data_IF_416566248424
#
_entry.id   IF_416566248424
#
_cell.length_a   1.000
_cell.length_b   1.000
_cell.length_c   1.000
_cell.angle_alpha   90.00
_cell.angle_beta   90.00
_cell.angle_gamma   90.00
#
_symmetry.space_group_name_H-M   'P 1'
#
loop_
_entity.id
_entity.type
_entity.pdbx_description
1 polymer ?
#
# COMPACT_ATOMS: atom_id res chain seq x y z
N UNK A 1 12.59 3.45 2.69
CA UNK A 1 12.08 2.88 4.56
C UNK A 1 12.61 3.56 5.34
N UNK A 2 11.99 4.11 6.34
CA UNK A 2 12.34 5.23 7.31
C UNK A 2 13.26 4.73 8.50
N UNK A 3 13.34 3.37 8.36
CA UNK A 3 14.11 2.58 9.31
C UNK A 3 14.21 3.24 10.98
N UNK A 4 13.21 2.69 11.48
CA UNK A 4 12.57 3.28 12.29
C UNK A 4 12.74 4.52 12.79
N UNK A 5 13.08 5.64 12.18
CA UNK A 5 13.59 6.95 12.56
C UNK A 5 12.30 7.87 11.76
N UNK A 6 11.70 8.72 13.16
CA UNK A 6 10.64 10.03 12.43
C UNK A 6 11.41 10.74 11.55
N UNK A 7 12.32 11.43 11.75
CA UNK A 7 12.62 12.26 10.90
C UNK A 7 12.66 11.64 9.75
N UNK A 8 13.05 10.28 9.17
CA UNK A 8 13.50 9.87 7.68
C UNK A 8 12.21 9.67 7.52
N UNK A 9 10.51 8.57 8.55
CA UNK A 9 9.20 8.97 7.81
C UNK A 9 9.08 10.82 7.59
N UNK A 10 9.19 11.62 7.97
CA UNK A 10 8.60 13.05 7.74
C UNK A 10 9.53 13.42 6.36
N UNK A 11 11.03 13.12 6.23
CA UNK A 11 11.14 13.48 4.93
C UNK A 11 10.37 12.87 3.55
N UNK A 12 9.83 11.35 3.43
CA UNK A 12 9.44 10.64 2.88
C UNK A 12 8.09 11.32 2.79
N UNK A 13 7.22 11.79 3.97
CA UNK A 13 5.96 12.71 3.94
C UNK A 13 6.01 13.51 2.98
N UNK A 14 6.91 14.37 2.99
CA UNK A 14 7.03 15.37 2.77
C UNK A 14 7.80 15.76 0.64
N UNK A 15 8.48 14.12 0.77
CA UNK A 15 8.76 13.67 -1.19
C UNK A 15 7.50 13.53 -1.39
N UNK A 16 6.59 12.82 -0.93
CA UNK A 16 5.09 12.10 -1.70
C UNK A 16 4.15 13.40 -1.35
N UNK A 17 3.98 14.43 -0.39
CA UNK A 17 3.46 15.16 -0.58
C UNK A 17 4.21 16.44 -1.75
N UNK A 18 5.04 17.00 -2.10
CA UNK A 18 5.65 17.26 -2.97
C UNK A 18 5.51 17.15 -4.47
N UNK A 19 5.61 15.87 -4.54
CA UNK A 19 5.22 14.30 -6.01
C UNK A 19 3.47 14.54 -6.06
N UNK A 20 2.64 15.71 -5.26
CA UNK A 20 1.32 15.95 -4.97
C UNK A 20 0.28 14.25 -4.92
N UNK A 21 1.29 13.37 -4.73
CA UNK A 21 0.36 11.92 -4.46
C UNK A 21 -0.48 12.16 -3.21
N UNK A 22 -1.52 11.47 -3.38
CA UNK A 22 -3.07 11.59 -2.70
C UNK A 22 -3.20 11.18 -1.06
N UNK A 23 -1.87 10.32 -1.04
CA UNK A 23 -2.03 9.60 0.04
C UNK A 23 0.04 9.15 0.37
N UNK A 24 0.31 8.83 1.88
CA UNK A 24 1.67 8.25 1.95
C UNK A 24 0.69 7.16 3.23
N UNK A 25 1.84 5.84 2.47
CA UNK A 25 1.35 4.54 3.85
C UNK A 25 2.92 4.05 4.28
N UNK A 26 2.68 3.49 5.59
CA UNK A 26 3.55 3.52 6.39
C UNK A 26 2.88 2.16 7.26
N UNK A 27 3.43 1.35 7.04
CA UNK A 27 3.72 -0.27 7.89
C UNK A 27 3.84 0.09 9.32
N UNK A 28 3.18 -0.80 10.21
CA UNK A 28 3.00 -0.68 11.49
C UNK A 28 3.58 -2.24 12.01
N UNK A 29 4.86 -1.91 12.00
CA UNK A 29 6.02 -3.46 12.61
C UNK A 29 5.15 -3.30 14.04
N UNK A 30 5.30 -4.39 14.60
CA UNK A 30 5.34 -5.04 16.06
C UNK A 30 5.80 -6.24 15.83
N UNK A 31 7.22 -6.49 16.26
CA UNK A 31 8.27 -7.41 15.95
C UNK A 31 7.36 -8.82 16.37
N UNK A 32 7.12 -8.64 17.73
CA UNK A 32 6.22 -9.71 18.39
C UNK A 32 5.16 -10.54 17.46
N UNK A 33 4.18 -10.06 16.65
CA UNK A 33 3.28 -10.27 15.43
C UNK A 33 3.64 -10.80 14.19
N UNK A 34 5.40 -10.16 13.97
CA UNK A 34 5.83 -10.91 12.51
C UNK A 34 6.75 -11.81 12.86
N UNK A 35 7.25 -11.92 13.69
CA UNK A 35 8.42 -13.06 14.14
C UNK A 35 8.87 -13.47 15.70
N UNK A 36 8.92 -14.79 15.73
CA UNK A 36 9.42 -15.82 16.95
C UNK A 36 10.53 -14.24 17.13
N UNK A 37 11.02 -14.66 18.74
CA UNK A 37 12.09 -13.48 19.26
C UNK A 37 13.63 -14.12 18.99
N UNK A 38 13.79 -15.60 18.40
CA UNK A 38 14.79 -16.45 18.07
C UNK A 38 15.07 -16.02 16.35
N UNK A 39 13.80 -15.58 15.48
CA UNK A 39 13.77 -15.04 14.61
C UNK A 39 14.81 -14.13 13.82
N UNK A 40 16.40 -15.05 12.84
CA UNK A 40 16.73 -13.61 12.30
C UNK A 40 16.34 -12.66 12.08
N UNK A 41 15.58 -12.36 11.81
CA UNK A 41 14.52 -10.98 11.57
C UNK A 41 14.39 -10.17 12.78
N UNK A 42 14.03 -10.76 13.91
CA UNK A 42 13.92 -10.20 14.78
C UNK A 42 13.91 -9.09 15.55
N UNK A 43 15.07 -8.61 15.45
CA UNK A 43 15.65 -7.34 15.87
C UNK A 43 15.41 -6.52 14.72
N UNK A 44 15.72 -6.84 13.74
CA UNK A 44 15.38 -5.78 12.52
C UNK A 44 14.20 -5.02 12.57
N UNK A 45 12.97 -6.14 12.95
CA UNK A 45 12.06 -5.65 12.83
C UNK A 45 11.39 -4.83 14.19
N UNK A 46 12.29 -4.86 15.52
CA UNK A 46 12.68 -4.33 16.97
C UNK A 46 13.05 -2.65 16.31
N UNK A 47 13.65 -2.92 15.52
CA UNK A 47 14.45 -1.48 15.45
C UNK A 47 13.36 -0.65 14.71
N UNK A 48 12.41 -0.81 13.81
CA UNK A 48 11.59 -0.35 12.69
C UNK A 48 10.40 0.20 13.82
N UNK A 49 9.92 -0.46 15.08
CA UNK A 49 8.91 -0.28 15.57
C UNK A 49 8.98 1.45 15.97
N UNK A 50 7.81 2.09 16.38
CA UNK A 50 7.51 3.61 16.34
C UNK A 50 6.94 3.71 17.65
N UNK A 51 6.86 4.78 18.38
CA UNK A 51 6.07 4.75 19.41
C UNK A 51 4.36 5.22 19.16
N UNK A 52 3.52 5.07 20.03
CA UNK A 52 2.16 5.74 19.70
C UNK A 52 2.42 7.15 19.14
N UNK A 53 3.33 7.81 20.17
CA UNK A 53 3.61 9.34 20.28
C UNK A 53 4.21 9.58 18.54
N UNK A 54 5.17 8.97 18.57
CA UNK A 54 5.73 9.44 17.01
C UNK A 54 4.75 8.99 15.74
N UNK A 55 3.82 8.35 15.90
CA UNK A 55 2.49 7.72 15.10
C UNK A 55 1.76 8.90 14.96
N UNK A 56 1.06 9.79 16.27
CA UNK A 56 0.38 10.85 16.26
C UNK A 56 1.20 11.75 15.56
N UNK A 57 2.28 11.97 15.74
CA UNK A 57 3.25 13.33 15.33
C UNK A 57 3.53 13.11 13.66
N UNK A 58 4.08 11.71 13.21
CA UNK A 58 3.57 11.87 11.51
C UNK A 58 1.86 11.84 11.17
N UNK A 59 1.01 11.89 11.92
CA UNK A 59 -0.49 11.52 11.31
C UNK A 59 -0.85 13.36 11.49
N UNK A 60 -0.04 14.20 12.15
CA UNK A 60 -0.33 15.82 12.57
C UNK A 60 0.21 15.93 10.90
N UNK A 61 2.31 16.08 11.23
CA UNK A 61 2.42 16.30 9.71
C UNK A 61 2.11 16.27 8.57
N UNK A 62 1.67 14.46 8.65
CA UNK A 62 1.22 14.71 7.02
C UNK A 62 -0.04 15.68 7.30
N UNK A 63 -1.58 15.80 7.97
CA UNK A 63 -2.52 16.57 7.65
C UNK A 63 -2.05 18.24 7.31
N UNK A 64 -0.59 18.54 8.22
CA UNK A 64 -0.08 19.60 7.81
C UNK A 64 0.52 19.79 6.13
N UNK A 65 0.83 19.10 5.53
CA UNK A 65 1.00 18.98 3.99
C UNK A 65 -0.49 18.54 3.29
N UNK A 66 -0.97 18.05 3.93
CA UNK A 66 -2.88 17.93 3.18
C UNK A 66 -2.86 16.79 2.65
N UNK A 67 -1.81 15.99 2.88
CA UNK A 67 -1.87 14.19 2.37
C UNK A 67 -2.29 13.40 2.97
N UNK A 68 -3.18 12.15 2.58
CA UNK A 68 -4.07 11.26 3.39
C UNK A 68 -2.87 10.31 4.02
N UNK A 69 -2.91 10.05 5.00
CA UNK A 69 -2.06 8.73 5.97
C UNK A 69 -2.94 7.75 6.08
N UNK A 70 -2.01 6.37 5.58
CA UNK A 70 -2.80 4.84 5.27
C UNK A 70 -1.94 3.94 6.54
N UNK A 71 -2.14 3.41 6.72
CA UNK A 71 -1.26 2.70 7.60
C UNK A 71 -1.33 0.74 7.51
N UNK A 72 -0.38 0.03 6.66
CA UNK A 72 -0.67 -1.22 6.27
C UNK A 72 -0.04 -1.90 7.90
N UNK A 73 -0.68 -2.75 8.30
CA UNK A 73 -0.86 -3.13 9.52
C UNK A 73 -0.95 -5.09 9.37
N UNK A 74 -0.21 -5.69 10.18
CA UNK A 74 0.27 -6.92 10.51
C UNK A 74 -0.34 -7.40 12.00
N UNK A 75 -1.22 -8.87 11.49
CA UNK A 75 -1.60 -9.36 13.00
C UNK A 75 -2.79 -8.46 13.88
N UNK A 76 -3.02 -9.28 14.73
CA UNK A 76 -4.22 -8.25 15.57
C UNK A 76 -3.86 -7.51 16.37
N UNK A 77 -2.86 -7.36 16.56
CA UNK A 77 -2.18 -5.90 17.39
C UNK A 77 -1.96 -4.58 16.99
N UNK A 78 -1.75 -5.12 15.60
CA UNK A 78 -1.38 -4.06 14.79
C UNK A 78 -2.83 -3.28 14.51
N UNK A 79 -3.37 -3.89 14.11
CA UNK A 79 -5.06 -3.26 13.60
C UNK A 79 -5.86 -2.69 14.60
N UNK A 80 -5.62 -3.26 15.97
CA UNK A 80 -5.87 -2.46 17.63
C UNK A 80 -5.46 -1.22 17.96
N UNK A 81 -3.98 -1.00 17.45
CA UNK A 81 -3.44 -0.02 17.98
C UNK A 81 -3.74 1.41 17.18
N UNK A 82 -4.08 0.61 15.76
CA UNK A 82 -4.57 2.29 14.61
C UNK A 82 -5.29 2.23 14.65
N UNK A 83 -6.69 1.40 15.75
CA UNK A 83 -7.61 1.93 15.74
C UNK A 83 -8.13 3.42 16.77
N UNK A 84 -6.88 3.64 17.13
CA UNK A 84 -7.00 4.73 18.48
C UNK A 84 -6.51 5.86 17.54
N UNK A 85 -6.16 5.87 16.52
CA UNK A 85 -5.66 6.69 15.63
C UNK A 85 -6.35 7.35 14.65
N UNK A 86 -6.09 8.66 14.49
CA UNK A 86 -7.05 9.46 13.50
C UNK A 86 -6.26 9.04 12.03
N UNK A 87 -6.53 8.09 11.34
CA UNK A 87 -5.65 8.31 10.25
C UNK A 87 -6.91 8.06 8.95
N UNK A 88 -6.71 8.27 7.64
CA UNK A 88 -7.31 7.81 6.18
C UNK A 88 -7.87 6.22 5.83
N UNK A 89 -7.18 5.40 6.04
CA UNK A 89 -7.57 4.28 5.68
C UNK A 89 -6.42 3.23 6.23
N UNK A 90 -6.84 1.71 6.36
CA UNK A 90 -6.19 0.83 6.58
C UNK A 90 -5.74 0.36 5.45
N UNK A 91 -4.09 -0.67 5.72
CA UNK A 91 -4.16 -2.02 4.73
C UNK A 91 -4.08 -3.14 5.51
N UNK A 92 -5.16 -4.23 5.33
CA UNK A 92 -4.28 -5.56 5.44
C UNK A 92 -4.15 -6.08 5.17
N UNK A 93 -2.60 -6.78 5.36
CA UNK A 93 -1.67 -7.06 4.47
C UNK A 93 -2.02 -8.50 4.13
N UNK A 94 -2.02 -9.47 2.82
CA UNK A 94 -1.96 -10.49 2.20
C UNK A 94 -2.00 -11.89 3.30
N UNK A 95 -0.74 -11.92 3.95
CA UNK A 95 -0.45 -12.87 5.44
C UNK A 95 -1.86 -12.72 6.25
N UNK A 96 -2.77 -11.69 6.65
CA UNK A 96 -3.94 -11.47 7.15
C UNK A 96 -4.91 -12.04 6.95
N UNK A 97 -4.96 -12.28 5.42
CA UNK A 97 -6.70 -12.95 4.88
C UNK A 97 -7.45 -14.09 5.79
N UNK A 98 -6.63 -14.75 6.26
CA UNK A 98 -6.84 -16.03 7.44
C UNK A 98 -7.18 -15.81 8.55
N UNK A 99 -6.50 -14.85 8.72
CA UNK A 99 -6.81 -14.45 10.49
C UNK A 99 -7.95 -13.44 10.90
N UNK A 100 -9.16 -14.82 11.33
CA UNK A 100 -10.52 -14.52 11.86
C UNK A 100 -10.48 -13.16 12.90
N UNK A 101 -9.34 -13.37 13.71
CA UNK A 101 -9.78 -12.18 14.63
C UNK A 101 -9.73 -11.15 14.47
N UNK A 102 -8.36 -11.02 13.63
CA UNK A 102 -7.93 -9.50 13.17
C UNK A 102 -9.22 -8.98 11.97
N UNK A 103 -9.61 -9.77 10.95
CA UNK A 103 -10.88 -9.36 10.11
C UNK A 103 -12.29 -9.21 10.84
N UNK A 104 -12.43 -9.33 12.09
CA UNK A 104 -13.54 -9.48 12.86
C UNK A 104 -13.68 -8.05 13.77
N UNK A 105 -11.83 -7.88 14.13
CA UNK A 105 -12.07 -6.45 14.57
C UNK A 105 -12.02 -5.30 13.36
N UNK A 106 -11.69 -5.49 11.93
CA UNK A 106 -11.73 -4.51 11.28
C UNK A 106 -12.98 -4.32 10.72
N UNK A 107 -13.83 -4.92 10.77
CA UNK A 107 -15.53 -5.04 10.35
C UNK A 107 -15.92 -3.92 11.73
N UNK A 108 -15.04 -3.27 12.30
CA UNK A 108 -15.58 -1.89 13.50
C UNK A 108 -14.82 -0.58 12.85
N UNK A 109 -13.78 -0.70 11.69
CA UNK A 109 -13.40 0.37 11.56
C UNK A 109 -14.30 0.85 10.74
N UNK A 110 -14.74 2.58 10.79
CA UNK A 110 -15.29 3.20 9.75
C UNK A 110 -14.18 4.32 8.76
N UNK A 111 -13.22 3.64 8.41
CA UNK A 111 -12.07 4.05 7.67
C UNK A 111 -12.37 2.75 6.00
N UNK A 112 -11.59 3.71 4.81
CA UNK A 112 -11.46 2.75 3.38
C UNK A 112 -10.57 1.37 4.08
N UNK A 113 -10.39 0.29 3.91
CA UNK A 113 -9.78 -0.79 4.22
C UNK A 113 -9.59 -1.35 2.29
N UNK A 114 -8.11 -1.47 2.17
CA UNK A 114 -7.39 -1.71 1.47
C UNK A 114 -6.88 -3.00 1.57
N UNK A 115 -7.31 -4.41 0.74
CA UNK A 115 -7.32 -5.64 0.95
C UNK A 115 -6.38 -6.33 0.09
N UNK A 116 -5.14 -6.55 0.74
CA UNK A 116 -3.93 -7.38 -0.39
C UNK A 116 -4.45 -8.47 -0.64
N UNK A 117 -4.13 -9.18 -2.22
CA UNK A 117 -4.84 -10.04 -2.44
C UNK A 117 -3.58 -10.84 -3.02
N UNK A 118 -2.27 -10.21 -2.60
CA UNK A 118 -1.23 -11.16 -3.14
C UNK A 118 -1.19 -12.34 -2.77
N UNK A 119 -0.51 -13.39 -3.50
CA UNK A 119 -0.33 -14.72 -2.93
C UNK A 119 -1.40 -15.52 -2.34
N UNK A 120 -2.92 -14.99 -1.90
CA UNK A 120 -3.84 -15.22 -1.61
C UNK A 120 -4.60 -16.10 -3.13
N UNK A 121 -5.05 -17.41 -2.34
CA UNK A 121 -6.14 -18.12 -3.29
C UNK A 121 -7.44 -17.17 -3.15
N UNK A 122 -8.58 -17.54 -4.36
CA UNK A 122 -9.34 -17.01 -4.32
C UNK A 122 -10.68 -17.62 -3.49
N UNK A 123 -10.23 -18.48 -2.49
CA UNK A 123 -11.42 -18.88 -1.39
C UNK A 123 -10.97 -18.00 -0.12
N UNK A 124 -9.84 -17.57 -0.06
CA UNK A 124 -9.05 -16.71 0.80
C UNK A 124 -9.29 -15.55 0.80
N UNK A 125 -9.90 -14.92 0.01
CA UNK A 125 -10.06 -13.52 -1.00
C UNK A 125 -11.57 -13.41 -0.07
N UNK A 126 -12.73 -14.56 -0.79
CA UNK A 126 -13.65 -14.74 -0.66
C UNK A 126 -14.40 -14.35 0.68
N UNK A 127 -13.33 -15.15 1.23
CA UNK A 127 -13.67 -15.56 3.16
C UNK A 127 -13.38 -13.95 3.61
N UNK A 128 -12.27 -13.31 3.21
CA UNK A 128 -12.31 -12.22 3.84
C UNK A 128 -13.06 -10.79 3.28
N UNK A 129 -13.14 -10.80 1.84
CA UNK A 129 -14.47 -10.28 1.32
C UNK A 129 -15.82 -10.20 1.99
N UNK A 130 -16.00 -11.46 2.31
CA UNK A 130 -17.68 -11.82 2.58
C UNK A 130 -17.86 -11.33 4.74
N UNK A 131 -16.48 -11.14 4.90
CA UNK A 131 -16.48 -10.95 6.65
C UNK A 131 -16.64 -9.31 6.57
N UNK A 132 -16.21 -8.60 5.57
CA UNK A 132 -15.87 -7.11 5.64
C UNK A 132 -16.53 -6.63 4.25
N UNK A 133 -18.08 -7.39 3.82
CA UNK A 133 -18.79 -6.59 3.15
C UNK A 133 -19.69 -5.44 3.61
N UNK A 134 -19.52 -5.09 4.78
CA UNK A 134 -20.01 -3.45 5.47
C UNK A 134 -19.23 -2.70 5.10
N UNK A 135 -18.07 -2.86 5.21
CA UNK A 135 -17.01 -1.93 5.22
C UNK A 135 -16.65 -1.13 3.73
N UNK A 136 -16.14 0.28 3.69
CA UNK A 136 -15.67 0.50 2.18
C UNK A 136 -14.38 -0.31 1.35
N UNK A 137 -14.54 -1.45 1.13
CA UNK A 137 -13.38 -2.25 0.73
C UNK A 137 -12.60 -2.09 -1.01
N UNK A 138 -11.20 -2.12 -0.79
CA UNK A 138 -10.71 -1.68 -2.27
C UNK A 138 -9.79 -2.90 -2.02
N UNK A 139 -10.00 -3.73 -3.03
CA UNK A 139 -8.58 -4.81 -3.44
C UNK A 139 -7.20 -4.73 -3.89
N UNK A 140 -6.46 -4.69 -3.77
CA UNK A 140 -4.99 -4.33 -4.10
C UNK A 140 -4.16 -5.66 -4.87
N UNK A 141 -4.54 -5.49 -6.20
CA UNK A 141 -3.61 -6.64 -6.73
C UNK A 141 -2.29 -6.49 -6.52
N UNK A 142 -1.71 -7.73 -6.36
CA UNK A 142 -0.05 -8.14 -6.48
C UNK A 142 0.63 -8.95 -6.76
N UNK A 143 2.03 -9.32 -7.09
CA UNK A 143 2.76 -10.68 -6.64
C UNK A 143 3.65 -10.19 -5.37
N UNK A 144 3.89 -11.47 -4.30
CA UNK A 144 4.91 -11.09 -3.52
C UNK A 144 6.33 -11.68 -3.73
N UNK A 145 6.66 -11.25 -4.82
CA UNK A 145 8.52 -11.13 -5.32
C UNK A 145 8.71 -9.72 -5.18
N UNK A 146 10.22 -9.38 -4.22
CA UNK A 146 10.97 -8.39 -4.04
C UNK A 146 12.64 -8.56 -5.06
N UNK A 147 12.99 -7.63 -6.22
CA UNK A 147 11.47 -7.67 -6.91
C UNK A 147 10.95 -8.54 -7.77
N UNK A 148 9.85 -8.02 -7.83
CA UNK A 148 8.68 -8.95 -8.97
C UNK A 148 9.37 -8.76 -10.47
N UNK A 149 9.48 -10.18 -11.13
CA UNK A 149 9.69 -10.49 -12.44
C UNK A 149 8.72 -10.24 -13.14
N UNK A 150 8.60 -9.58 -14.22
CA UNK A 150 7.46 -8.81 -15.00
C UNK A 150 6.58 -9.89 -15.49
N UNK A 151 7.08 -11.32 -15.64
CA UNK A 151 6.04 -12.54 -16.35
C UNK A 151 4.99 -12.53 -14.95
N UNK A 152 5.68 -12.34 -13.55
CA UNK A 152 4.53 -13.09 -12.96
C UNK A 152 3.69 -11.62 -12.25
N UNK A 153 3.38 -10.42 -12.50
CA UNK A 153 2.88 -9.07 -12.35
C UNK A 153 1.18 -9.90 -12.85
N UNK A 154 0.99 -10.59 -13.93
CA UNK A 154 -0.14 -11.20 -14.52
C UNK A 154 -1.27 -10.34 -13.98
N UNK A 155 -1.19 -8.75 -14.45
CA UNK A 155 -1.92 -7.85 -14.70
C UNK A 155 -3.34 -8.03 -15.42
N UNK A 156 -3.52 -9.10 -16.00
CA UNK A 156 -5.16 -9.72 -16.00
C UNK A 156 -5.65 -9.88 -15.37
N UNK A 157 -5.67 -10.66 -13.86
CA UNK A 157 -5.71 -10.50 -12.78
C UNK A 157 -6.41 -9.55 -12.27
N UNK A 158 -6.46 -8.54 -12.42
CA UNK A 158 -7.44 -7.42 -11.92
C UNK A 158 -8.49 -7.38 -12.76
N UNK A 159 -8.83 -7.78 -13.79
CA UNK A 159 -10.23 -7.73 -14.71
C UNK A 159 -10.76 -8.50 -14.05
N UNK A 160 -10.41 -10.23 -13.89
CA UNK A 160 -11.07 -11.67 -12.74
C UNK A 160 -11.49 -10.70 -11.48
N UNK A 161 -11.03 -9.68 -10.81
CA UNK A 161 -10.77 -9.51 -9.60
C UNK A 161 -12.17 -8.71 -9.32
N UNK A 162 -12.11 -7.73 -10.32
CA UNK A 162 -13.01 -6.94 -10.78
C UNK A 162 -14.51 -7.27 -11.23
N UNK A 163 -14.19 -8.00 -11.96
CA UNK A 163 -15.89 -9.08 -12.69
C UNK A 163 -16.30 -10.24 -11.47
N UNK A 164 -15.73 -10.59 -10.65
CA UNK A 164 -15.75 -11.63 -9.61
C UNK A 164 -15.96 -10.65 -8.44
N UNK A 165 -15.72 -9.82 -7.77
CA UNK A 165 -16.26 -9.13 -6.65
C UNK A 165 -16.86 -8.04 -6.82
N UNK A 166 -17.22 -7.21 -8.03
CA UNK A 166 -17.25 -6.05 -8.12
C UNK A 166 -17.30 -4.97 -6.77
N UNK A 167 -15.65 -4.96 -7.19
CA UNK A 167 -15.08 -3.80 -6.10
C UNK A 167 -14.33 -2.84 -6.66
N UNK A 168 -13.98 -1.52 -6.21
CA UNK A 168 -12.62 -0.97 -6.94
C UNK A 168 -11.76 -1.72 -6.70
N UNK A 169 -10.79 -1.79 -7.49
CA UNK A 169 -9.39 -2.63 -7.57
C UNK A 169 -8.41 -1.24 -7.39
N UNK A 170 -7.33 -1.69 -6.41
CA UNK A 170 -5.90 -1.11 -6.68
C UNK A 170 -5.16 -1.88 -7.23
N UNK A 171 -3.83 -1.68 -7.83
CA UNK A 171 -2.38 -1.88 -8.58
C UNK A 171 -1.10 -1.65 -7.29
N UNK A 172 -0.45 -2.55 -6.82
CA UNK A 172 0.58 -2.40 -6.04
C UNK A 172 1.91 -3.41 -6.29
N UNK A 173 2.57 -2.74 -7.24
CA UNK A 173 3.81 -3.37 -7.65
C UNK A 173 5.14 -3.33 -7.53
N UNK A 174 5.78 -4.30 -7.60
CA UNK A 174 7.32 -4.23 -6.84
C UNK A 174 8.19 -4.40 -7.92
N UNK A 175 7.57 -4.18 -9.02
CA UNK A 175 9.08 -3.82 -10.45
C UNK A 175 10.48 -2.92 -9.74
N UNK A 176 11.49 -3.47 -9.90
CA UNK A 176 12.45 -2.81 -9.65
C UNK A 176 13.11 -1.38 -10.14
N UNK A 177 13.24 -0.32 -9.20
CA UNK A 177 13.14 0.94 -9.03
C UNK A 177 14.00 1.76 -10.22
N UNK A 178 15.00 0.64 -10.97
CA UNK A 178 15.47 0.85 -11.79
C UNK A 178 15.38 0.69 -13.50
N UNK A 179 14.05 0.02 -13.28
CA UNK A 179 13.85 -0.43 -14.31
C UNK A 179 13.06 0.64 -15.10
N UNK A 180 12.56 1.05 -16.37
CA UNK A 180 11.69 1.77 -17.10
C UNK A 180 10.49 1.41 -16.88
N UNK A 181 9.82 -0.32 -16.43
CA UNK A 181 8.95 -0.47 -16.44
C UNK A 181 8.33 -0.18 -15.23
N UNK A 182 9.20 0.27 -14.12
CA UNK A 182 8.25 0.67 -13.19
C UNK A 182 7.55 2.17 -13.03
N UNK A 183 8.03 2.37 -14.19
CA UNK A 183 6.78 3.61 -14.74
C UNK A 183 5.61 3.28 -15.81
N UNK A 184 5.88 1.95 -16.45
CA UNK A 184 4.95 1.93 -17.20
C UNK A 184 3.83 0.91 -16.84
N UNK A 185 4.33 0.21 -15.23
CA UNK A 185 3.08 -0.87 -15.47
C UNK A 185 1.81 -0.05 -14.37
N UNK A 186 2.45 0.96 -13.51
CA UNK A 186 1.42 1.62 -13.53
C UNK A 186 0.23 2.07 -14.00
N UNK A 187 0.91 2.45 -15.41
CA UNK A 187 0.42 3.17 -16.78
C UNK A 187 -0.90 2.06 -17.13
N UNK A 188 -0.16 1.16 -16.74
CA UNK A 188 -1.21 -0.16 -17.97
C UNK A 188 -2.37 -0.50 -16.53
N UNK A 189 -1.53 -0.44 -15.85
CA UNK A 189 -2.82 -0.75 -14.06
C UNK A 189 -3.79 -0.16 -14.78
N UNK A 190 -4.06 1.38 -14.83
CA UNK A 190 -4.81 2.57 -15.48
C UNK A 190 -5.61 2.02 -16.91
N UNK A 191 -4.90 1.50 -17.35
CA UNK A 191 -5.88 0.96 -18.66
C UNK A 191 -6.43 0.00 -18.49
N UNK A 192 -6.29 -0.52 -17.33
CA UNK A 192 -6.83 -1.60 -16.79
C UNK A 192 -8.12 -1.31 -15.93
N UNK A 193 -8.11 -0.12 -15.69
CA UNK A 193 -9.37 0.21 -14.54
C UNK A 193 -8.95 0.62 -13.03
N UNK A 194 -7.97 0.44 -13.05
CA UNK A 194 -7.28 0.28 -10.99
C UNK A 194 -7.88 1.77 -10.46
N UNK A 195 -8.13 1.70 -9.28
CA UNK A 195 -8.33 3.05 -8.91
C UNK A 195 -7.57 3.47 -7.78
N UNK A 196 -7.06 2.84 -7.69
CA UNK A 196 -5.66 2.89 -6.57
C UNK A 196 -3.96 2.55 -7.16
N UNK A 197 -3.05 3.24 -7.29
CA UNK A 197 -1.62 2.95 -7.53
C UNK A 197 -0.44 3.14 -6.26
N UNK A 198 -0.08 1.94 -5.58
CA UNK A 198 0.44 2.06 -5.03
C UNK A 198 2.38 1.88 -5.14
N UNK A 199 2.89 2.98 -4.91
CA UNK A 199 4.14 2.34 -5.44
C UNK A 199 5.53 2.67 -4.36
N UNK A 200 6.41 2.04 -3.55
CA UNK A 200 7.28 2.44 -3.01
C UNK A 200 8.55 3.59 -3.48
N UNK A 201 8.09 3.97 -2.57
CA UNK A 201 9.14 5.58 -2.46
C UNK A 201 10.10 5.64 -1.03
N UNK A 202 11.42 6.03 -1.79
CA UNK A 202 12.98 5.95 -0.76
C UNK A 202 13.45 7.36 -0.92
N UNK A 203 14.05 7.72 -0.04
CA UNK A 203 14.82 9.14 -0.49
C UNK A 203 16.19 9.30 -1.04
N UNK A 204 17.07 7.90 -0.95
CA UNK A 204 17.81 7.78 -1.84
C UNK A 204 18.10 6.25 -1.94
N UNK A 205 17.71 5.39 -3.46
CA UNK A 205 18.02 4.29 -3.78
C UNK A 205 19.20 3.83 -3.25
N UNK A 206 20.32 4.73 -3.55
CA UNK A 206 21.60 4.30 -3.59
C UNK A 206 22.35 3.52 -2.44
N UNK A 207 21.57 4.51 -0.94
CA UNK A 207 21.47 3.28 -0.03
C UNK A 207 21.41 2.20 0.55
N UNK A 208 20.70 1.55 -0.41
CA UNK A 208 20.20 -0.14 0.29
C UNK A 208 19.01 -0.63 1.06
N UNK A 209 18.67 0.78 1.75
CA UNK A 209 17.42 0.56 2.31
C UNK A 209 16.48 -0.71 2.46
N UNK A 210 15.64 -0.68 3.37
CA UNK A 210 14.63 -2.00 3.19
C UNK A 210 13.71 -1.31 1.75
N UNK A 211 13.49 -2.58 1.13
CA UNK A 211 12.63 -2.29 0.17
C UNK A 211 13.26 -1.00 -1.13
N UNK A 212 14.58 -1.10 -1.27
CA UNK A 212 14.94 -0.48 -1.86
C UNK A 212 15.38 -0.72 -3.05
N UNK A 213 14.95 -1.64 -3.98
CA UNK A 213 15.03 -1.97 -5.11
C UNK A 213 14.14 -1.65 -5.92
N UNK A 214 12.58 -1.93 -5.71
CA UNK A 214 11.37 -1.70 -5.59
C UNK A 214 10.72 0.04 -5.29
N UNK A 215 11.74 0.50 -4.67
CA UNK A 215 11.34 2.10 -4.61
C UNK A 215 11.74 3.01 -5.25
N UNK A 216 11.12 4.04 -5.90
CA UNK A 216 11.44 5.25 -6.24
C UNK A 216 12.04 6.29 -5.84
N UNK A 217 13.02 6.72 -6.49
CA UNK A 217 13.61 8.12 -6.01
C UNK A 217 12.72 9.13 -5.72
N UNK A 218 12.69 10.39 -5.34
CA UNK A 218 11.60 11.36 -5.13
C UNK A 218 11.52 11.78 -6.74
N UNK A 219 12.08 12.02 -7.18
CA UNK A 219 12.40 12.82 -8.60
C UNK A 219 11.28 11.96 -9.67
N UNK A 220 11.58 10.71 -9.60
CA UNK A 220 11.25 9.59 -10.13
C UNK A 220 9.85 9.53 -9.78
N UNK A 221 9.47 9.42 -8.32
CA UNK A 221 7.90 9.55 -7.86
C UNK A 221 6.78 10.52 -8.34
N UNK A 222 8.10 11.96 -8.48
CA UNK A 222 6.96 12.63 -9.17
C UNK A 222 7.16 13.01 -10.25
N UNK A 223 7.63 12.11 -11.30
CA UNK A 223 7.46 11.92 -12.58
C UNK A 223 6.37 10.84 -12.72
N UNK A 224 6.20 9.42 -11.75
CA UNK A 224 5.39 8.83 -11.79
C UNK A 224 3.90 9.39 -11.87
N UNK A 225 4.09 10.28 -10.26
CA UNK A 225 2.50 10.70 -10.45
C UNK A 225 2.25 11.68 -10.95
N UNK A 226 3.12 12.49 -11.79
CA UNK A 226 2.65 13.22 -12.81
C UNK A 226 2.29 12.19 -14.18
N UNK A 227 2.62 11.26 -14.67
CA UNK A 227 2.15 10.40 -15.57
C UNK A 227 1.31 10.09 -15.55
N UNK A 228 0.61 9.44 -14.18
CA UNK A 228 -0.74 8.66 -13.89
C UNK A 228 -2.09 9.47 -13.57
N UNK A 229 -1.52 10.96 -13.49
CA UNK A 229 -2.38 11.88 -13.89
C UNK A 229 -2.79 12.66 -15.16
N UNK A 230 -1.47 12.59 -16.07
CA UNK A 230 -2.04 12.83 -17.23
C UNK A 230 -2.59 11.35 -18.04
N UNK A 231 -2.86 10.40 -17.78
CA UNK A 231 -2.97 9.27 -18.33
C UNK A 231 -4.64 8.98 -17.91
N UNK A 232 -5.37 9.66 -16.40
CA UNK A 232 -6.49 9.26 -16.36
C UNK A 232 -6.62 10.42 -17.28
N UNK A 233 -6.23 11.37 -17.28
CA UNK A 233 -7.42 12.65 -18.53
C UNK A 233 -7.23 12.11 -19.57
N UNK A 234 -5.99 11.07 -20.01
CA UNK A 234 -6.19 10.78 -21.48
C UNK A 234 -7.35 9.46 -21.90
N UNK A 235 -7.55 9.25 -20.39
CA UNK A 235 -8.54 7.61 -20.38
C UNK A 235 -10.05 8.20 -20.87
N UNK A 236 -10.35 9.34 -20.43
CA UNK A 236 -11.85 10.12 -21.01
C UNK A 236 -12.76 9.29 -20.01
N UNK A 237 -14.03 9.45 -20.56
CA UNK A 237 -14.97 8.59 -20.32
C UNK A 237 -15.78 7.64 -21.06
N UNK A 238 -16.25 6.20 -20.79
CA UNK A 238 -16.40 5.18 -21.20
C UNK A 238 -17.86 5.68 -21.84
N UNK A 239 -17.59 6.54 -23.00
CA UNK A 239 -19.25 7.30 -23.72
C UNK A 239 -18.61 7.33 -25.37
N UNK A 240 -19.64 7.19 -26.27
CA UNK A 240 -19.24 7.40 -27.52
C UNK A 240 -19.63 9.11 -27.83
N UNK A 241 -19.91 9.86 -26.74
CA UNK A 241 -19.75 11.38 -27.26
C UNK A 241 -18.38 11.91 -27.21
N UNK A 242 -18.30 12.66 -28.30
CA UNK A 242 -16.89 13.45 -27.98
C UNK A 242 -17.32 14.40 -27.06
N UNK A 243 -16.20 14.27 -25.92
CA UNK A 243 -16.30 15.32 -25.10
C UNK A 243 -15.78 16.81 -24.79
#
# INVERSE_FOLDING_TARGET
SHEGKITEAKKIITAAANAKADAVKFQKIIADELAERDHENYQMYKNLEMSDKEWKELIQFSKKLKIKFYVDVFGLKGIQDISKLKIDGVKIHSTDLNNPKLLKFATKLKIPILLSTAGCTLSEIDYAVTTLSKNELILMHSFQGYPTEIKDLNLKRILALKEKFALPIGLMDHVSGDSKLSMIVPLLGIGLGVQIIEKHITLDRSKKGLDYFSALNPNEFLLLVSLIKKSQLAMGKQSFELG
#
